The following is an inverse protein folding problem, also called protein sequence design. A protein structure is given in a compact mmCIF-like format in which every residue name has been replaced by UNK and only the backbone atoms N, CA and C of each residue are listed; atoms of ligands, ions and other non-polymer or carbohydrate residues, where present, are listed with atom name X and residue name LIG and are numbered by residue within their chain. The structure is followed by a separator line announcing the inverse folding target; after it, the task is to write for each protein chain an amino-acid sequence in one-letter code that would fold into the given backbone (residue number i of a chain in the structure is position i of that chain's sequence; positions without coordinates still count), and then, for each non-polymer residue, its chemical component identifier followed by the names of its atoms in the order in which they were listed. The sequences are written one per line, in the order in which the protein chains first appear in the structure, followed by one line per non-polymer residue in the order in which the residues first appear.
data_IF_696255690066
#
_entry.id   IF_696255690066
#
_cell.length_a   1.000
_cell.length_b   1.000
_cell.length_c   1.000
_cell.angle_alpha   90.00
_cell.angle_beta   90.00
_cell.angle_gamma   90.00
#
_symmetry.space_group_name_H-M   'P 1'
#
loop_
_entity.id
_entity.type
_entity.pdbx_description
1 polymer ?
#
# COMPACT_ATOMS: atom_id res chain seq x y z
N UNK A 1 -6.59 -12.08 8.82
CA UNK A 1 -6.34 -12.26 7.27
C UNK A 1 -4.56 -11.86 7.16
N UNK A 2 -3.92 -12.81 6.78
CA UNK A 2 -2.53 -12.65 6.44
C UNK A 2 -2.07 -11.43 5.58
N UNK A 3 -1.09 -10.66 5.42
CA UNK A 3 -0.84 -9.93 3.95
C UNK A 3 0.35 -10.02 3.87
N UNK A 4 1.33 -9.70 2.62
CA UNK A 4 2.52 -9.37 2.81
C UNK A 4 2.62 -8.26 1.46
N UNK A 5 3.18 -7.55 1.32
CA UNK A 5 3.76 -6.42 0.14
C UNK A 5 5.34 -6.99 -0.58
N UNK A 6 4.77 -6.20 -1.49
CA UNK A 6 6.00 -6.58 -2.52
C UNK A 6 6.45 -5.40 -3.29
N UNK A 7 7.73 -5.16 -3.44
CA UNK A 7 8.27 -3.85 -4.38
C UNK A 7 8.71 -4.82 -5.54
N UNK A 8 8.23 -4.61 -6.42
CA UNK A 8 8.09 -5.51 -7.64
C UNK A 8 8.92 -4.38 -8.88
N UNK A 9 10.29 -4.10 -8.95
CA UNK A 9 10.71 -3.53 -10.20
C UNK A 9 11.45 -4.00 -11.43
N UNK A 10 10.76 -5.55 -11.72
CA UNK A 10 10.93 -5.84 -12.93
C UNK A 10 9.49 -7.11 -12.75
N UNK A 11 9.63 -7.22 -14.27
CA UNK A 11 8.70 -8.89 -14.73
C UNK A 11 9.45 -9.69 -14.41
N UNK A 12 9.10 -10.37 -13.84
CA UNK A 12 9.29 -11.98 -13.47
C UNK A 12 9.06 -12.55 -12.58
N UNK A 13 10.29 -12.87 -11.38
CA UNK A 13 9.81 -14.25 -10.48
C UNK A 13 9.39 -13.03 -9.20
N UNK A 14 7.99 -13.13 -8.22
CA UNK A 14 8.19 -12.60 -7.67
C UNK A 14 9.54 -12.63 -6.60
N UNK A 15 9.46 -11.47 -6.02
CA UNK A 15 10.64 -11.26 -5.10
C UNK A 15 9.82 -11.76 -3.55
N UNK A 16 10.74 -11.65 -2.34
CA UNK A 16 10.61 -12.01 -0.93
C UNK A 16 9.72 -11.08 -0.88
N UNK A 17 8.82 -10.85 0.40
CA UNK A 17 7.69 -9.84 0.25
C UNK A 17 8.86 -8.64 1.47
N UNK A 18 8.73 -7.51 1.29
CA UNK A 18 9.38 -6.26 1.60
C UNK A 18 8.52 -6.06 3.35
N UNK A 19 7.38 -6.44 3.20
CA UNK A 19 6.97 -6.47 4.50
C UNK A 19 5.75 -7.60 5.08
N UNK A 20 5.67 -8.62 5.48
CA UNK A 20 4.24 -9.21 6.01
C UNK A 20 3.48 -9.09 7.03
N UNK A 21 2.45 -9.42 8.00
CA UNK A 21 1.55 -9.34 8.97
C UNK A 21 0.59 -9.95 8.76
N UNK A 22 -0.42 -9.90 9.81
CA UNK A 22 -1.60 -9.81 10.20
C UNK A 22 -3.02 -8.39 10.48
N UNK A 23 -3.76 -8.84 9.59
CA UNK A 23 -4.89 -7.80 9.58
C UNK A 23 -5.63 -8.70 11.16
N UNK A 24 -6.58 -7.91 12.12
CA UNK A 24 -7.49 -8.24 12.55
C UNK A 24 -8.77 -7.06 12.05
N UNK A 25 -10.31 -7.39 11.24
CA UNK A 25 -10.96 -6.47 11.00
C UNK A 25 -11.77 -6.65 12.44
N UNK A 26 -12.61 -5.54 11.89
CA UNK A 26 -13.63 -5.18 12.99
C UNK A 26 -12.95 -4.86 14.45
N UNK A 27 -11.67 -4.39 15.16
CA UNK A 27 -11.36 -4.43 16.32
C UNK A 27 -11.26 -3.14 16.13
N UNK A 28 -11.97 -2.03 17.28
CA UNK A 28 -11.57 -0.48 17.33
C UNK A 28 -10.46 -0.12 17.99
N UNK A 29 -9.84 -1.42 18.77
CA UNK A 29 -8.71 -1.04 20.15
C UNK A 29 -7.57 -1.50 19.21
N UNK A 30 -7.38 -1.64 17.63
CA UNK A 30 -5.72 -2.09 16.79
C UNK A 30 -5.85 -0.84 16.26
N UNK A 31 -4.03 -0.80 16.54
CA UNK A 31 -3.72 -0.09 15.83
C UNK A 31 -3.99 0.45 14.15
N UNK A 32 -3.70 1.00 13.53
CA UNK A 32 -3.88 1.41 12.21
C UNK A 32 -2.88 0.43 11.27
N UNK A 33 -3.09 -0.44 10.37
CA UNK A 33 -2.09 -0.98 9.66
C UNK A 33 -1.26 -0.01 8.37
N UNK A 34 -1.30 1.34 8.67
CA UNK A 34 -0.74 1.97 7.60
C UNK A 34 0.89 1.79 6.56
N UNK A 35 0.52 1.96 5.86
CA UNK A 35 1.56 1.36 4.07
C UNK A 35 1.56 2.89 3.39
N UNK A 36 3.13 3.12 3.90
CA UNK A 36 2.95 4.60 3.15
C UNK A 36 3.63 3.81 1.41
N UNK A 37 3.14 5.14 0.77
CA UNK A 37 3.27 4.50 -0.87
C UNK A 37 4.22 5.50 -1.37
N UNK A 38 5.37 5.48 -2.16
CA UNK A 38 5.83 6.41 -2.81
C UNK A 38 4.87 6.39 -3.67
N UNK A 39 4.64 7.94 -4.22
CA UNK A 39 3.29 8.29 -5.37
C UNK A 39 4.61 8.89 -6.70
N UNK A 40 5.38 8.99 -6.76
CA UNK A 40 6.73 9.29 -7.84
C UNK A 40 6.03 7.29 -8.37
N UNK A 41 7.14 6.56 -7.68
CA UNK A 41 6.73 5.57 -7.75
C UNK A 41 5.38 4.71 -8.75
N UNK A 42 4.75 4.97 -7.69
CA UNK A 42 3.15 4.44 -7.64
C UNK A 42 2.83 4.89 -9.50
N UNK A 43 3.08 6.04 -9.30
CA UNK A 43 2.53 7.03 -10.87
C UNK A 43 3.43 7.06 -12.50
N UNK A 44 4.98 5.84 -12.08
CA UNK A 44 5.98 6.11 -12.62
C UNK A 44 6.90 7.41 -13.00
N UNK A 45 6.50 8.73 -11.80
CA UNK A 45 7.00 9.68 -12.04
C UNK A 45 8.60 9.55 -12.50
N UNK A 46 9.59 10.30 -13.38
CA UNK A 46 11.13 9.44 -12.97
C UNK A 46 11.47 10.64 -11.94
N UNK A 47 12.54 10.86 -10.98
CA UNK A 47 13.22 11.12 -10.06
C UNK A 47 13.37 12.88 -10.54
N UNK A 48 13.32 13.81 -9.84
CA UNK A 48 13.36 15.28 -10.56
C UNK A 48 12.84 15.77 -11.03
N UNK A 49 11.62 15.25 -11.57
CA UNK A 49 10.51 15.61 -12.68
C UNK A 49 9.04 16.67 -11.01
N UNK A 50 8.19 17.04 -11.66
CA UNK A 50 7.62 17.38 -10.58
C UNK A 50 6.10 16.20 -10.83
N UNK A 51 5.75 16.43 -9.54
CA UNK A 51 4.48 15.63 -9.12
C UNK A 51 3.06 16.33 -9.63
N UNK A 52 2.13 15.83 -10.43
CA UNK A 52 1.04 16.29 -10.84
C UNK A 52 0.47 17.46 -9.25
N UNK A 53 -0.42 18.35 -9.86
CA UNK A 53 -1.03 19.16 -8.97
C UNK A 53 -1.96 18.76 -8.27
N UNK A 54 -1.15 18.55 -7.26
CA UNK A 54 -2.53 18.17 -5.91
C UNK A 54 -2.03 17.18 -5.64
N UNK A 55 -1.31 16.05 -6.17
CA UNK A 55 -0.34 14.60 -5.85
C UNK A 55 0.60 14.89 -4.61
N UNK A 56 0.41 14.60 -3.45
CA UNK A 56 1.48 14.21 -2.78
C UNK A 56 2.76 13.30 -2.73
N UNK A 57 3.88 13.97 -1.81
CA UNK A 57 4.87 12.80 -2.51
C UNK A 57 4.50 11.44 -1.83
N UNK A 58 3.90 11.14 -0.96
CA UNK A 58 3.29 10.05 -0.17
C UNK A 58 1.99 9.84 -0.01
N UNK A 59 1.48 8.86 -0.05
CA UNK A 59 0.08 8.55 0.66
C UNK A 59 -0.10 7.05 1.77
N UNK A 60 -0.53 7.68 2.72
CA UNK A 60 -0.62 6.45 4.01
C UNK A 60 -1.85 6.35 3.60
N UNK A 61 -1.93 4.46 3.43
CA UNK A 61 -3.29 4.03 3.36
C UNK A 61 -3.21 3.05 4.67
N UNK A 62 -4.43 3.00 4.93
CA UNK A 62 -4.67 2.48 6.34
C UNK A 62 -5.36 0.57 5.47
N UNK A 63 -4.11 0.04 5.54
CA UNK A 63 -5.04 -1.46 4.95
C UNK A 63 -6.25 -2.36 5.52
N UNK A 64 -6.97 -1.59 6.93
CA UNK A 64 -7.85 -2.24 7.23
C UNK A 64 -9.17 -1.57 6.33
N UNK A 65 -9.35 -0.37 6.25
CA UNK A 65 -10.36 0.44 5.50
C UNK A 65 -10.29 -0.89 3.97
N UNK A 66 -8.93 -0.41 3.26
CA UNK A 66 -9.00 -1.51 1.79
C UNK A 66 -9.48 -2.75 2.24
N UNK A 67 -9.45 -3.43 3.60
CA UNK A 67 -9.92 -4.78 3.28
C UNK A 67 -11.37 -5.06 3.79
N UNK A 68 -11.98 -3.49 4.56
CA UNK A 68 -13.22 -3.74 4.62
C UNK A 68 -13.94 -3.20 3.83
N UNK A 69 -13.55 -2.45 2.53
CA UNK A 69 -13.94 -1.88 1.09
C UNK A 69 -13.99 -3.20 0.72
N UNK A 70 -12.48 -4.23 0.36
CA UNK A 70 -12.86 -5.37 -0.43
C UNK A 70 -13.66 -6.32 0.04
N UNK A 71 -13.86 -6.50 1.08
CA UNK A 71 -15.14 -7.56 1.65
C UNK A 71 -15.82 -7.32 1.93
N UNK A 72 -16.33 -6.10 1.96
CA UNK A 72 -17.99 -5.33 1.47
C UNK A 72 -18.52 -5.46 0.02
N UNK A 73 -17.23 -5.68 -1.21
CA UNK A 73 -17.47 -5.71 -2.19
C UNK A 73 -17.46 -6.79 -2.96
N UNK A 74 -17.36 -7.71 -2.17
CA UNK A 74 -17.52 -9.49 -2.80
C UNK A 74 -19.01 -9.70 -2.79
#
# INVERSE_FOLDING_TARGET
MQYALYEIAALGTLPAPTTSGTIRQGNPGVAPVIITFDMRRLLSIPPGQALPHGVDATADVDLRIVMDLVIDSL
#
